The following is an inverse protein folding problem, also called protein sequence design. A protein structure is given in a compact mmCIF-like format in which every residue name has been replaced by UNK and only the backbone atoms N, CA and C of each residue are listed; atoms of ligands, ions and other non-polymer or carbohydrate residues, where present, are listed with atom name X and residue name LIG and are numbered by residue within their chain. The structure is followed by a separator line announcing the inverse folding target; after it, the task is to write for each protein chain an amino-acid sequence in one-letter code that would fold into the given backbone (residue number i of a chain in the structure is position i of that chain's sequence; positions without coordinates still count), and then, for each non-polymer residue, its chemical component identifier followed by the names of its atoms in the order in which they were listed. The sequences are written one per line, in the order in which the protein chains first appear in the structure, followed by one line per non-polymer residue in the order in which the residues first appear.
data_IF_877475805660
#
_entry.id   IF_877475805660
#
_cell.length_a   1.000
_cell.length_b   1.000
_cell.length_c   1.000
_cell.angle_alpha   90.00
_cell.angle_beta   90.00
_cell.angle_gamma   90.00
#
_symmetry.space_group_name_H-M   'P 1'
#
loop_
_entity.id
_entity.type
_entity.pdbx_description
1 polymer ?
#
# COMPACT_ATOMS: atom_id res chain seq x y z
N UNK A 1 18.14 0.07 -32.90
CA UNK A 1 16.62 -0.75 -33.36
C UNK A 1 17.17 -1.68 -32.55
N UNK A 2 16.32 -2.11 -31.66
CA UNK A 2 15.89 -3.59 -31.25
C UNK A 2 14.31 -3.79 -30.13
N UNK A 3 13.75 -3.90 -30.86
CA UNK A 3 12.59 -4.59 -30.03
C UNK A 3 12.47 -5.39 -29.50
N UNK A 4 12.24 -5.48 -28.13
CA UNK A 4 11.71 -6.85 -27.20
C UNK A 4 10.28 -6.97 -27.38
N UNK A 5 10.42 -7.89 -27.97
CA UNK A 5 8.94 -8.31 -27.90
C UNK A 5 8.73 -9.33 -26.43
N UNK A 6 7.74 -8.84 -25.55
CA UNK A 6 7.67 -9.08 -24.77
C UNK A 6 6.19 -10.28 -24.39
N UNK A 7 6.03 -11.64 -24.45
CA UNK A 7 5.13 -12.32 -25.26
C UNK A 7 4.33 -12.51 -24.02
N UNK A 8 3.14 -12.11 -24.19
CA UNK A 8 1.78 -12.68 -23.41
C UNK A 8 1.57 -14.09 -23.21
N UNK A 9 1.86 -13.93 -21.93
CA UNK A 9 1.77 -14.98 -21.21
C UNK A 9 -0.06 -15.53 -20.76
N UNK A 10 -0.25 -16.71 -21.57
CA UNK A 10 -1.60 -17.71 -21.39
C UNK A 10 -1.63 -17.46 -19.66
N UNK A 11 -2.56 -17.11 -19.16
CA UNK A 11 -3.48 -17.87 -18.07
C UNK A 11 -3.62 -19.12 -17.83
N UNK A 12 -2.45 -20.27 -17.17
CA UNK A 12 -2.94 -21.33 -16.77
C UNK A 12 -3.37 -21.58 -15.28
N UNK A 13 -4.28 -20.95 -15.32
CA UNK A 13 -5.17 -21.76 -14.31
C UNK A 13 -4.23 -23.02 -13.48
N UNK A 14 -3.46 -23.50 -12.47
CA UNK A 14 -3.10 -24.26 -11.87
C UNK A 14 -3.92 -23.56 -10.78
N UNK A 15 -4.72 -24.56 -10.68
CA UNK A 15 -5.47 -24.85 -9.15
C UNK A 15 -4.20 -25.62 -7.94
N UNK A 16 -3.09 -24.62 -8.02
CA UNK A 16 -2.03 -25.41 -6.98
C UNK A 16 -2.85 -24.41 -5.40
N UNK A 17 -4.00 -25.91 -4.79
CA UNK A 17 -4.40 -25.63 -3.45
C UNK A 17 -2.51 -25.28 -2.12
N UNK A 18 -2.19 -24.04 -2.68
CA UNK A 18 -1.30 -23.01 -1.68
C UNK A 18 -2.49 -23.30 -0.57
N UNK A 19 -1.80 -24.50 0.73
CA UNK A 19 -2.26 -23.61 1.94
C UNK A 19 -1.63 -22.47 1.69
N UNK A 20 -2.12 -21.56 1.75
CA UNK A 20 -1.64 -20.06 1.68
C UNK A 20 -1.63 -19.71 3.01
N UNK A 21 -0.54 -19.30 3.73
CA UNK A 21 -1.03 -18.54 5.29
C UNK A 21 -1.86 -18.02 5.03
N UNK A 22 -2.64 -17.31 6.14
CA UNK A 22 -3.81 -16.69 6.69
C UNK A 22 -2.99 -15.41 6.29
N UNK A 23 -3.54 -14.06 5.39
CA UNK A 23 -3.45 -12.88 4.76
C UNK A 23 -3.84 -11.82 6.03
N UNK A 24 -4.54 -12.22 7.49
CA UNK A 24 -4.43 -11.52 8.64
C UNK A 24 -3.12 -12.00 9.14
N UNK A 25 -3.03 -11.03 9.94
CA UNK A 25 -1.29 -10.62 11.19
C UNK A 25 -0.88 -9.69 11.24
N UNK A 26 0.41 -9.79 11.77
CA UNK A 26 1.02 -8.67 12.33
C UNK A 26 2.97 -8.94 11.25
N UNK A 27 3.07 -8.08 11.32
CA UNK A 27 4.69 -7.64 10.73
C UNK A 27 5.26 -6.38 10.85
N UNK A 28 6.19 -6.28 11.22
CA UNK A 28 7.37 -5.38 11.49
C UNK A 28 8.51 -4.75 9.96
N UNK A 29 8.66 -3.40 10.20
CA UNK A 29 9.80 -3.45 9.22
C UNK A 29 10.36 -2.19 10.11
N UNK A 30 11.47 -2.12 8.82
CA UNK A 30 11.89 -0.34 9.00
C UNK A 30 11.33 0.46 7.87
N UNK A 31 10.96 1.45 8.16
CA UNK A 31 10.16 2.50 6.92
C UNK A 31 11.75 4.12 6.82
N UNK A 32 12.27 4.13 5.42
CA UNK A 32 13.30 5.04 5.64
C UNK A 32 12.25 6.17 4.73
N UNK A 33 12.33 7.49 5.09
CA UNK A 33 11.85 8.35 4.68
C UNK A 33 12.66 9.75 4.66
N UNK A 34 12.44 10.21 3.36
CA UNK A 34 13.33 11.26 2.92
C UNK A 34 12.62 12.27 3.40
N UNK A 35 12.71 13.33 4.18
CA UNK A 35 12.36 14.91 4.58
C UNK A 35 13.41 15.74 4.20
N UNK A 36 12.36 17.42 4.18
CA UNK A 36 13.20 18.27 3.82
C UNK A 36 14.72 18.68 4.56
N UNK A 37 14.58 17.80 6.56
CA UNK A 37 15.88 17.96 6.68
C UNK A 37 16.81 16.75 6.83
N UNK A 38 16.54 15.81 5.87
CA UNK A 38 17.30 14.41 5.81
C UNK A 38 16.33 13.13 5.51
N UNK A 39 17.32 11.97 5.40
CA UNK A 39 16.50 10.72 5.47
C UNK A 39 16.36 10.23 6.99
N UNK A 40 15.29 9.69 7.34
CA UNK A 40 14.38 9.20 9.01
C UNK A 40 14.24 7.75 8.69
N UNK A 41 14.88 7.31 9.43
CA UNK A 41 14.67 5.70 9.52
C UNK A 41 13.60 5.61 10.76
N UNK A 42 12.51 4.94 10.75
CA UNK A 42 11.23 4.83 11.61
C UNK A 42 10.55 3.11 11.68
N UNK A 43 10.93 2.57 12.69
CA UNK A 43 10.02 1.38 13.07
C UNK A 43 8.58 1.19 12.68
N UNK A 44 8.31 0.43 11.63
CA UNK A 44 7.09 0.28 10.97
C UNK A 44 6.18 -1.34 11.80
N UNK A 45 5.38 -0.99 12.15
CA UNK A 45 4.21 -2.27 12.71
C UNK A 45 3.13 -2.12 11.96
N UNK A 46 2.40 -3.15 11.52
CA UNK A 46 0.83 -2.98 10.62
C UNK A 46 0.59 -4.77 11.23
N UNK A 47 -0.26 -4.57 11.75
CA UNK A 47 -1.33 -5.91 12.00
C UNK A 47 -2.71 -5.27 10.96
N UNK A 48 -2.79 -6.17 10.12
CA UNK A 48 -4.08 -6.99 9.11
C UNK A 48 -4.84 -7.85 9.84
N UNK A 49 -5.95 -7.23 9.62
CA UNK A 49 -7.45 -7.93 10.17
C UNK A 49 -7.94 -8.43 9.30
N UNK A 50 -8.41 -7.71 8.46
CA UNK A 50 -9.81 -7.92 7.50
C UNK A 50 -8.91 -7.27 6.10
N UNK A 51 -8.06 -8.88 5.53
CA UNK A 51 -7.76 -8.07 4.18
C UNK A 51 -8.82 -8.64 3.28
N UNK A 52 -8.94 -7.05 2.42
CA UNK A 52 -9.87 -7.34 1.37
C UNK A 52 -9.40 -8.44 0.20
N UNK A 53 -10.73 -9.40 -0.81
CA UNK A 53 -10.20 -10.03 -1.43
C UNK A 53 -10.70 -8.69 -2.67
N UNK A 54 -9.64 -9.15 -4.40
CA UNK A 54 -9.83 -8.15 -5.03
C UNK A 54 -10.84 -8.03 -5.75
N UNK A 55 -11.86 -9.12 -5.60
CA UNK A 55 -13.52 -8.86 -6.12
C UNK A 55 -14.07 -7.66 -4.87
N UNK A 56 -13.83 -7.62 -4.00
CA UNK A 56 -13.77 -6.37 -3.01
C UNK A 56 -14.03 -5.44 -3.29
N UNK A 57 -12.58 -5.00 -3.64
CA UNK A 57 -11.82 -3.79 -4.38
C UNK A 57 -12.20 -3.90 -5.97
N UNK A 58 -13.02 -4.32 -6.31
CA UNK A 58 -13.90 -4.01 -7.60
C UNK A 58 -14.22 -2.61 -7.73
N UNK A 59 -15.74 -2.64 -6.95
CA UNK A 59 -16.28 -1.40 -6.79
C UNK A 59 -15.87 -0.17 -6.40
N UNK A 60 -14.81 -0.42 -5.55
CA UNK A 60 -13.27 1.14 -5.31
C UNK A 60 -13.09 1.51 -6.22
N UNK A 61 -12.47 0.83 -6.96
CA UNK A 61 -12.16 1.05 -8.43
C UNK A 61 -12.74 1.75 -9.20
N UNK A 62 -14.06 1.58 -9.32
CA UNK A 62 -15.30 2.31 -10.33
C UNK A 62 -15.62 3.58 -9.30
N UNK A 63 -15.54 3.46 -8.29
CA UNK A 63 -15.38 4.84 -7.31
C UNK A 63 -14.70 5.84 -7.68
N UNK A 64 -13.08 5.39 -7.73
CA UNK A 64 -12.64 6.20 -7.94
C UNK A 64 -11.99 6.47 -9.50
N UNK A 65 -12.77 6.22 -10.43
CA UNK A 65 -12.57 6.39 -11.90
C UNK A 65 -13.70 7.48 -12.08
N UNK A 66 -15.03 7.22 -11.47
CA UNK A 66 -15.96 8.26 -11.68
C UNK A 66 -16.07 9.77 -10.33
N UNK A 67 -15.83 9.27 -9.42
CA UNK A 67 -15.65 10.14 -8.47
C UNK A 67 -14.05 10.66 -8.14
N UNK A 68 -13.39 10.29 -8.20
CA UNK A 68 -11.77 10.59 -8.01
C UNK A 68 -11.26 10.38 -6.48
N UNK A 69 -10.31 10.95 -5.92
CA UNK A 69 -9.82 10.77 -4.73
C UNK A 69 -10.62 11.07 -3.37
N UNK A 70 -11.09 11.77 -3.14
CA UNK A 70 -12.53 12.40 -2.66
C UNK A 70 -13.75 11.25 -2.05
N UNK A 71 -14.11 10.67 -3.14
CA UNK A 71 -14.77 9.55 -3.16
C UNK A 71 -14.58 8.82 -2.69
N UNK A 72 -13.49 7.98 -3.09
CA UNK A 72 -13.06 7.03 -2.86
C UNK A 72 -12.44 6.82 -1.21
N UNK A 73 -11.76 8.29 -0.75
CA UNK A 73 -11.71 8.39 0.36
C UNK A 73 -13.17 8.40 1.54
N UNK A 74 -14.06 9.12 1.01
CA UNK A 74 -15.44 8.54 1.69
C UNK A 74 -15.96 7.04 1.86
N UNK A 75 -15.93 6.32 0.86
CA UNK A 75 -16.15 4.98 0.75
C UNK A 75 -15.16 4.25 1.63
N UNK A 76 -13.98 4.64 1.68
CA UNK A 76 -13.15 3.32 2.67
C UNK A 76 -12.87 3.86 4.13
N UNK A 77 -13.38 5.21 4.15
CA UNK A 77 -12.64 5.88 5.75
C UNK A 77 -13.94 5.49 6.64
N UNK A 78 -13.43 5.29 7.39
CA UNK A 78 -13.66 4.08 9.16
C UNK A 78 -13.37 2.20 8.82
N UNK A 79 -13.34 1.87 7.68
CA UNK A 79 -13.65 0.48 7.78
C UNK A 79 -12.37 -0.09 8.58
N UNK A 80 -11.73 0.16 9.24
CA UNK A 80 -10.85 -0.62 10.22
C UNK A 80 -10.55 -1.83 10.21
N UNK A 81 -9.56 -2.13 8.98
CA UNK A 81 -8.96 -3.10 8.60
C UNK A 81 -8.10 -3.61 9.39
N UNK A 82 -7.34 -2.45 9.53
CA UNK A 82 -6.15 -2.78 11.08
C UNK A 82 -5.29 -1.95 11.40
N UNK A 83 -4.25 -1.71 12.12
CA UNK A 83 -3.13 -0.40 11.92
C UNK A 83 -2.45 -0.70 11.69
N UNK A 84 -1.75 0.94 10.97
CA UNK A 84 -0.46 0.98 10.68
C UNK A 84 0.66 1.98 11.27
N UNK A 85 1.29 1.60 12.20
CA UNK A 85 1.90 2.58 12.48
C UNK A 85 3.60 2.90 12.46
N UNK A 86 3.47 4.09 12.23
CA UNK A 86 5.02 4.81 12.30
C UNK A 86 5.69 5.23 13.06
N UNK A 87 7.02 4.66 13.87
CA UNK A 87 7.50 5.20 14.73
C UNK A 87 6.71 5.40 16.15
N UNK A 88 6.22 6.42 16.53
CA UNK A 88 5.62 7.02 17.62
C UNK A 88 3.93 7.16 17.13
N UNK A 89 3.42 7.44 16.25
CA UNK A 89 1.69 7.48 15.44
C UNK A 89 1.64 6.33 14.41
N UNK A 90 -0.05 5.95 15.45
CA UNK A 90 -0.65 4.90 14.42
C UNK A 90 -1.89 5.69 14.25
N UNK A 91 -1.87 4.82 12.69
CA UNK A 91 -3.09 5.11 11.87
C UNK A 91 -4.11 4.19 11.55
N UNK A 92 -5.66 4.12 11.74
CA UNK A 92 -6.04 3.13 11.09
C UNK A 92 -5.68 2.78 9.71
N UNK A 93 -5.74 1.55 9.66
CA UNK A 93 -6.23 1.09 7.87
C UNK A 93 -7.23 1.24 7.49
N UNK A 94 -7.94 1.37 6.79
CA UNK A 94 -9.09 1.67 5.94
C UNK A 94 -9.09 1.04 4.56
N UNK A 95 -8.12 0.53 4.11
CA UNK A 95 -8.49 -0.60 2.78
C UNK A 95 -6.87 -1.42 2.90
N UNK A 96 -6.99 -2.40 2.68
CA UNK A 96 -5.70 -3.72 2.79
C UNK A 96 -6.36 -4.25 1.78
N UNK A 97 -5.38 -4.85 0.82
CA UNK A 97 -5.74 -5.55 -0.03
C UNK A 97 -3.99 -6.61 0.18
N UNK A 98 -4.57 -7.89 -0.09
CA UNK A 98 -3.56 -9.13 0.24
C UNK A 98 -3.13 -10.19 -0.93
N UNK A 99 -2.31 -9.97 -1.92
CA UNK A 99 -1.90 -10.63 -2.86
C UNK A 99 -1.30 -12.15 -3.09
N UNK A 100 -1.54 -13.32 -3.08
CA UNK A 100 -0.62 -14.16 -2.43
C UNK A 100 0.59 -14.08 -3.96
N UNK A 101 1.86 -14.55 -3.16
CA UNK A 101 3.10 -14.57 -4.28
C UNK A 101 3.59 -16.03 -3.80
N UNK A 102 4.71 -16.36 -4.55
CA UNK A 102 5.41 -17.64 -4.90
C UNK A 102 5.83 -17.52 -3.33
N UNK A 103 6.10 -16.73 -2.27
CA UNK A 103 7.07 -16.92 -1.13
C UNK A 103 6.46 -16.09 -0.11
N UNK A 104 5.12 -15.84 -0.14
CA UNK A 104 4.55 -15.11 0.81
C UNK A 104 3.30 -14.32 0.61
N UNK A 105 3.06 -13.04 0.93
CA UNK A 105 2.29 -11.75 0.33
C UNK A 105 2.50 -10.60 0.14
N UNK A 106 2.19 -9.69 -0.99
CA UNK A 106 2.43 -8.57 -1.01
C UNK A 106 1.06 -7.95 -0.63
N UNK A 107 1.16 -6.66 0.40
CA UNK A 107 0.30 -6.20 0.77
C UNK A 107 0.66 -4.37 0.11
N UNK A 108 -0.79 -4.14 -0.20
CA UNK A 108 -1.28 -3.17 -0.56
C UNK A 108 -2.03 -1.93 0.36
N UNK A 109 -1.48 -1.06 1.26
CA UNK A 109 -1.95 -0.64 2.09
C UNK A 109 -2.43 0.37 2.47
N UNK A 110 -3.33 1.10 2.57
CA UNK A 110 -3.79 2.68 2.51
C UNK A 110 -4.85 3.05 3.33
N UNK A 111 -4.16 3.90 4.15
CA UNK A 111 -4.85 5.07 5.31
C UNK A 111 -5.49 6.24 4.54
N UNK A 112 -6.81 6.60 4.83
CA UNK A 112 -6.78 8.02 4.48
C UNK A 112 -6.43 8.48 5.41
N UNK A 113 -5.32 9.22 5.83
CA UNK A 113 -4.51 10.23 6.42
C UNK A 113 -3.40 10.29 6.15
N UNK A 114 -2.76 11.13 5.61
CA UNK A 114 -1.45 11.93 5.36
C UNK A 114 -0.23 11.64 6.10
N UNK A 115 0.91 11.17 6.04
CA UNK A 115 1.27 11.09 7.52
C UNK A 115 1.84 12.55 7.89
N UNK A 116 1.52 13.45 8.58
CA UNK A 116 1.26 14.37 9.50
C UNK A 116 2.50 15.08 9.59
N UNK A 117 3.96 14.42 9.14
CA UNK A 117 5.77 14.73 9.10
C UNK A 117 6.03 16.19 8.39
N UNK A 118 4.53 16.14 8.02
CA UNK A 118 5.34 17.63 6.89
C UNK A 118 4.09 18.61 6.75
N UNK A 119 2.92 18.10 7.43
CA UNK A 119 1.70 19.73 7.73
C UNK A 119 2.21 20.27 8.64
N UNK A 120 2.89 20.22 9.60
CA UNK A 120 3.17 21.16 10.83
C UNK A 120 3.78 22.27 10.18
N UNK A 121 4.56 22.01 8.72
CA UNK A 121 5.87 22.64 8.70
C UNK A 121 5.19 23.57 7.39
N UNK A 122 4.20 23.36 6.69
CA UNK A 122 3.51 23.71 5.72
C UNK A 122 2.30 23.95 5.21
N UNK A 123 1.27 23.72 6.29
CA UNK A 123 0.10 23.66 6.44
C UNK A 123 -0.85 23.78 5.09
N UNK A 124 -0.41 22.74 4.28
CA UNK A 124 -1.37 22.51 3.24
C UNK A 124 -1.79 21.24 3.11
N UNK A 125 -3.30 20.78 3.58
CA UNK A 125 -3.60 18.84 3.73
C UNK A 125 -3.63 18.87 1.88
N UNK A 126 -2.69 18.17 0.92
CA UNK A 126 -3.39 18.32 -0.41
C UNK A 126 -4.27 17.42 -0.79
N UNK A 127 -5.74 18.36 -0.43
CA UNK A 127 -6.88 17.14 -1.17
C UNK A 127 -6.85 16.34 -2.48
N UNK A 128 -5.39 16.84 -3.40
CA UNK A 128 -5.67 15.82 -4.61
C UNK A 128 -4.63 14.47 -3.90
N UNK A 129 -3.98 14.72 -2.36
CA UNK A 129 -3.07 13.25 -2.63
C UNK A 129 -3.24 12.92 -1.21
N UNK A 130 -4.74 12.61 -0.63
CA UNK A 130 -5.55 12.50 0.40
C UNK A 130 -4.77 11.20 1.20
N UNK A 131 -3.91 10.14 0.71
CA UNK A 131 -3.67 9.04 1.43
C UNK A 131 -1.62 8.75 1.96
N UNK A 132 -1.65 8.15 2.20
CA UNK A 132 -0.56 7.43 2.61
C UNK A 132 -0.88 5.66 2.02
N UNK A 133 -0.27 5.22 1.11
CA UNK A 133 -0.37 4.03 0.66
C UNK A 133 1.35 3.48 1.03
N UNK A 134 0.95 2.19 2.00
CA UNK A 134 2.82 1.36 2.02
C UNK A 134 2.17 -0.35 1.09
N UNK A 135 3.23 -0.43 0.19
CA UNK A 135 3.46 -1.79 -0.41
C UNK A 135 4.35 -2.58 0.68
N UNK A 136 3.99 -3.92 0.60
CA UNK A 136 4.56 -4.26 1.66
C UNK A 136 5.12 -6.16 1.04
N UNK A 137 6.29 -6.53 0.85
CA UNK A 137 6.25 -7.63 0.23
C UNK A 137 6.79 -8.47 1.70
N UNK A 138 6.14 -9.71 2.22
CA UNK A 138 6.03 -10.37 3.41
C UNK A 138 6.09 -11.95 3.24
N UNK A 139 7.09 -12.12 3.21
CA UNK A 139 7.64 -14.14 2.77
C UNK A 139 7.17 -14.76 4.30
N UNK A 140 7.27 -15.71 3.41
CA UNK A 140 6.90 -16.88 4.54
C UNK A 140 8.18 -17.31 5.35
N UNK A 141 9.27 -16.93 4.84
CA UNK A 141 11.02 -17.01 5.41
C UNK A 141 11.83 -15.80 5.36
N UNK A 142 12.29 -15.38 5.94
CA UNK A 142 13.51 -14.56 5.80
C UNK A 142 12.91 -13.06 5.62
N UNK A 143 13.58 -11.70 5.11
CA UNK A 143 13.75 -10.84 5.53
C UNK A 143 12.32 -9.96 4.05
N UNK A 144 11.61 -9.43 4.00
CA UNK A 144 11.11 -8.93 3.21
C UNK A 144 11.17 -7.60 2.72
N UNK A 145 10.77 -6.42 1.68
CA UNK A 145 11.04 -5.41 1.65
C UNK A 145 9.15 -4.36 0.65
N UNK A 146 9.37 -3.62 0.64
CA UNK A 146 8.88 -2.31 0.68
C UNK A 146 8.89 -1.01 0.02
N UNK A 147 7.64 -0.08 -0.30
CA UNK A 147 7.74 1.23 -0.36
C UNK A 147 6.71 1.88 0.55
N UNK A 148 7.01 3.29 0.85
CA UNK A 148 6.01 3.99 1.59
C UNK A 148 6.06 4.91 0.97
N UNK A 149 3.97 5.55 0.23
CA UNK A 149 4.16 6.55 -0.21
C UNK A 149 3.43 7.64 0.46
N UNK A 150 3.88 8.52 1.30
CA UNK A 150 3.76 9.73 2.56
C UNK A 150 2.63 10.43 2.13
N UNK A 151 2.39 11.37 0.50
CA UNK A 151 1.25 12.21 -0.33
C UNK A 151 0.79 11.28 -1.51
N UNK A 152 -0.28 10.42 -1.17
CA UNK A 152 0.00 9.98 -2.29
C UNK A 152 -1.74 10.05 -2.78
N UNK A 153 -2.02 9.89 -4.41
CA UNK A 153 -3.33 10.08 -5.03
C UNK A 153 -3.15 8.30 -5.96
N UNK A 154 -4.67 7.87 -5.61
CA UNK A 154 -4.41 6.41 -6.23
C UNK A 154 -5.16 6.77 -7.65
N UNK A 155 -4.65 6.21 -8.66
CA UNK A 155 -4.88 6.77 -10.05
C UNK A 155 -4.95 4.81 -10.97
N UNK A 156 -6.43 5.18 -11.86
CA UNK A 156 -6.48 3.86 -12.92
C UNK A 156 -5.37 4.39 -14.39
N UNK A 157 -4.84 3.52 -14.61
CA UNK A 157 -4.38 3.67 -15.83
C UNK A 157 -5.25 3.55 -17.11
N UNK A 158 -4.28 3.53 -18.07
CA UNK A 158 -4.65 2.92 -19.20
C UNK A 158 -5.63 1.20 -19.68
N UNK A 159 -4.66 0.69 -18.98
CA UNK A 159 -5.00 -0.38 -19.28
C UNK A 159 -6.06 -1.19 -17.38
N UNK A 160 -6.32 -0.15 -16.90
CA UNK A 160 -7.21 -0.32 -15.51
C UNK A 160 -6.86 -1.23 -15.01
N UNK A 161 -5.40 -0.78 -14.40
CA UNK A 161 -4.81 -1.31 -13.36
C UNK A 161 -4.86 0.32 -12.21
N UNK A 162 -4.22 0.37 -10.67
CA UNK A 162 -4.68 1.04 -10.01
C UNK A 162 -2.75 1.59 -9.83
N UNK A 163 -2.74 2.09 -9.73
CA UNK A 163 -1.35 3.06 -9.85
C UNK A 163 -1.19 3.92 -8.50
N UNK A 164 -0.07 3.98 -7.78
CA UNK A 164 0.10 5.36 -6.77
C UNK A 164 1.21 6.48 -7.26
N UNK A 165 0.32 7.31 -7.39
CA UNK A 165 0.75 8.71 -7.89
C UNK A 165 1.21 9.41 -6.55
N UNK A 166 2.43 9.63 -6.62
CA UNK A 166 3.29 10.69 -4.85
C UNK A 166 3.44 11.97 -5.94
N UNK A 167 3.11 12.58 -4.58
CA UNK A 167 3.39 13.90 -5.06
C UNK A 167 4.94 14.94 -4.63
N UNK A 168 5.72 14.93 -5.66
CA UNK A 168 6.58 15.77 -5.98
C UNK A 168 8.02 15.11 -5.00
N UNK A 169 7.71 13.63 -4.80
CA UNK A 169 8.93 13.27 -4.08
C UNK A 169 9.09 11.58 -4.09
N UNK A 170 10.32 11.07 -3.76
CA UNK A 170 11.05 9.64 -3.74
C UNK A 170 9.91 8.89 -3.37
N UNK A 171 9.24 7.84 -3.16
CA UNK A 171 8.44 6.88 -2.24
C UNK A 171 9.94 6.31 -1.26
N UNK A 172 9.28 6.74 -0.20
CA UNK A 172 10.34 5.94 1.45
C UNK A 172 10.27 4.59 0.67
N UNK A 173 11.13 4.14 1.96
CA UNK A 173 12.18 2.55 1.53
C UNK A 173 11.45 1.63 2.53
N UNK A 174 10.98 0.50 2.82
CA UNK A 174 10.55 -0.24 4.00
C UNK A 174 11.22 -1.36 4.03
N UNK A 175 12.18 -2.01 4.66
CA UNK A 175 13.04 -3.22 4.82
C UNK A 175 13.03 -4.16 6.20
N UNK A 176 13.46 -5.17 5.80
CA UNK A 176 13.36 -6.29 7.29
C UNK A 176 12.29 -6.36 7.42
N UNK A 177 11.08 -6.53 6.29
CA UNK A 177 9.45 -6.84 6.19
C UNK A 177 9.73 -8.18 7.27
N UNK A 178 9.22 -8.52 8.53
CA UNK A 178 8.98 -9.53 9.30
C UNK A 178 7.87 -9.89 9.97
N UNK A 179 7.40 -10.99 9.22
CA UNK A 179 6.05 -11.75 10.19
C UNK A 179 6.20 -11.79 11.89
N UNK A 180 6.07 -11.71 12.56
CA UNK A 180 5.20 -12.14 14.08
C UNK A 180 4.36 -12.95 14.58
#
# INVERSE_FOLDING_TARGET
MNRALLAAGLLCVATALARGADPTGEFTAVATIDTPSGSRSMALAVVVRRPMRLEEAMPLKKILEEGGQQALLNAIKGSNRGSFRLGAMEYPIDLVIAEPGRDGYTYFIVTGRQLQYEEVQQGSESLDHPFTVAECHVPEFGPGDGHVYTQAALVVDADGHVRVNQYDRKPGTIKDVRRR
#
